data_IF_206054259642
#
_entry.id   IF_206054259642
#
_cell.length_a   1.000
_cell.length_b   1.000
_cell.length_c   1.000
_cell.angle_alpha   90.00
_cell.angle_beta   90.00
_cell.angle_gamma   90.00
#
_symmetry.space_group_name_H-M   'P 1'
#
loop_
_entity.id
_entity.type
_entity.pdbx_description
1 polymer ?
#
# COMPACT_ATOMS: atom_id res chain seq x y z
N UNK A 1 -47.38 61.56 39.65
CA UNK A 1 -47.43 61.39 38.12
C UNK A 1 -46.64 59.88 38.45
N UNK A 2 -47.43 59.11 38.42
CA UNK A 2 -47.27 57.75 38.91
C UNK A 2 -47.21 56.49 37.64
N UNK A 3 -45.59 56.35 37.82
CA UNK A 3 -44.95 55.46 36.55
C UNK A 3 -45.54 54.13 36.98
N UNK A 4 -46.36 53.06 36.17
CA UNK A 4 -46.73 51.91 36.85
C UNK A 4 -45.63 50.68 36.17
N UNK A 5 -44.68 50.37 36.06
CA UNK A 5 -43.87 49.23 35.84
C UNK A 5 -44.57 48.23 36.18
N UNK A 6 -44.64 48.12 34.87
CA UNK A 6 -45.14 46.98 33.99
C UNK A 6 -44.30 45.36 33.79
N UNK A 7 -44.66 44.79 35.05
CA UNK A 7 -43.35 43.31 35.25
C UNK A 7 -43.10 42.64 33.41
N UNK A 8 -42.00 42.28 33.21
CA UNK A 8 -41.82 41.48 32.29
C UNK A 8 -41.59 39.95 32.59
N UNK A 9 -42.39 39.32 33.31
CA UNK A 9 -42.31 37.79 33.15
C UNK A 9 -43.19 36.94 32.77
N UNK A 10 -44.13 37.55 31.72
CA UNK A 10 -44.83 36.56 31.02
C UNK A 10 -44.14 36.36 29.49
N UNK A 11 -43.15 36.97 29.26
CA UNK A 11 -42.60 36.70 27.96
C UNK A 11 -41.89 35.86 27.97
N UNK A 12 -41.20 35.26 28.91
CA UNK A 12 -40.88 33.95 28.70
C UNK A 12 -40.94 32.66 28.72
N UNK A 13 -42.09 32.79 29.57
CA UNK A 13 -43.12 31.27 29.27
C UNK A 13 -43.81 31.17 28.17
N UNK A 14 -43.72 32.16 27.16
CA UNK A 14 -44.26 32.14 25.49
C UNK A 14 -43.53 31.09 24.55
N UNK A 15 -42.01 31.82 25.17
CA UNK A 15 -40.34 31.14 24.19
C UNK A 15 -40.88 29.87 24.46
N UNK A 16 -40.66 29.12 26.04
CA UNK A 16 -40.68 27.99 25.82
C UNK A 16 -41.78 26.73 25.51
N UNK A 17 -43.08 27.80 25.14
CA UNK A 17 -44.28 27.30 25.19
C UNK A 17 -43.89 26.94 23.25
N UNK A 18 -43.51 27.97 22.68
CA UNK A 18 -43.13 28.04 21.05
C UNK A 18 -42.40 27.11 20.82
N UNK A 19 -40.99 26.63 21.85
CA UNK A 19 -39.73 25.81 21.45
C UNK A 19 -40.56 24.13 21.51
N UNK A 20 -41.14 23.99 22.53
CA UNK A 20 -42.21 22.51 22.88
C UNK A 20 -42.86 22.45 21.95
N UNK A 21 -43.82 23.31 20.81
CA UNK A 21 -44.69 23.18 19.65
C UNK A 21 -43.55 22.30 18.82
N UNK A 22 -42.50 23.00 18.47
CA UNK A 22 -41.43 23.53 17.29
C UNK A 22 -40.49 21.87 17.34
N UNK A 23 -40.77 21.25 18.93
CA UNK A 23 -39.61 20.48 19.15
C UNK A 23 -40.51 18.65 18.49
N UNK A 24 -42.20 19.05 19.21
CA UNK A 24 -43.27 18.19 18.92
C UNK A 24 -43.73 17.66 17.24
N UNK A 25 -43.33 18.84 16.61
CA UNK A 25 -43.54 18.58 15.15
C UNK A 25 -42.30 18.48 14.50
N UNK A 26 -40.99 18.49 14.65
CA UNK A 26 -39.74 17.65 14.17
C UNK A 26 -39.94 16.34 14.43
N UNK A 27 -40.11 16.01 15.25
CA UNK A 27 -40.07 13.99 15.98
C UNK A 27 -41.21 13.69 15.10
N UNK A 28 -42.15 14.49 14.84
CA UNK A 28 -43.18 14.07 13.58
C UNK A 28 -42.34 14.01 12.17
N UNK A 29 -41.80 14.57 11.50
CA UNK A 29 -41.00 14.82 10.69
C UNK A 29 -40.39 13.68 10.39
N UNK A 30 -39.77 13.18 11.72
CA UNK A 30 -37.99 12.55 11.83
C UNK A 30 -39.24 10.71 11.54
N UNK A 31 -39.85 10.70 12.07
CA UNK A 31 -40.44 9.47 12.39
C UNK A 31 -41.49 8.92 10.70
N UNK A 32 -41.77 10.10 10.57
CA UNK A 32 -42.13 10.08 8.62
C UNK A 32 -40.92 9.69 7.66
N UNK A 33 -40.12 11.12 7.94
CA UNK A 33 -38.72 10.04 7.18
C UNK A 33 -38.15 8.81 7.04
N UNK A 34 -38.04 8.82 8.43
CA UNK A 34 -37.62 7.21 8.57
C UNK A 34 -38.47 5.93 8.23
N UNK A 35 -39.58 5.95 7.94
CA UNK A 35 -40.96 5.37 7.55
C UNK A 35 -39.94 5.04 6.11
N UNK A 36 -40.49 6.21 5.26
CA UNK A 36 -40.45 6.24 4.03
C UNK A 36 -38.91 5.82 3.30
N UNK A 37 -37.79 6.12 3.89
CA UNK A 37 -36.29 5.66 3.90
C UNK A 37 -36.60 3.83 3.86
N UNK A 38 -36.97 3.19 4.75
CA UNK A 38 -37.39 2.20 4.72
C UNK A 38 -38.10 1.62 3.35
N UNK A 39 -38.76 2.06 2.61
CA UNK A 39 -39.39 2.28 1.62
C UNK A 39 -38.55 2.29 0.30
N UNK A 40 -37.22 2.64 0.57
CA UNK A 40 -36.60 2.82 -0.66
C UNK A 40 -36.61 3.71 -1.47
N UNK A 41 -37.72 4.87 -1.17
CA UNK A 41 -37.86 6.21 -1.70
C UNK A 41 -36.12 7.00 -1.44
N UNK A 42 -36.11 7.62 -2.65
CA UNK A 42 -34.88 8.71 -3.08
C UNK A 42 -35.28 9.66 -1.69
N UNK A 43 -33.90 9.81 -1.18
CA UNK A 43 -33.99 11.61 -0.41
C UNK A 43 -34.79 12.48 -0.69
N UNK A 44 -34.47 12.24 -2.05
CA UNK A 44 -34.96 13.63 -3.35
C UNK A 44 -36.56 13.63 -2.90
N UNK A 45 -37.11 12.42 -3.23
CA UNK A 45 -38.63 12.03 -3.66
C UNK A 45 -39.14 12.80 -2.07
N UNK A 46 -38.50 11.86 -1.03
CA UNK A 46 -39.01 12.34 -0.09
C UNK A 46 -38.95 14.07 0.54
N UNK A 47 -38.06 14.89 0.07
CA UNK A 47 -37.89 16.20 0.33
C UNK A 47 -38.85 16.89 -0.48
N UNK A 48 -39.01 16.42 -1.73
CA UNK A 48 -40.35 16.95 -2.57
C UNK A 48 -41.52 16.33 -1.77
N UNK A 49 -42.35 15.11 -1.31
CA UNK A 49 -43.28 14.72 -0.99
C UNK A 49 -43.14 15.88 0.51
N UNK A 50 -42.62 16.22 1.31
CA UNK A 50 -42.56 17.45 2.90
C UNK A 50 -42.79 18.34 2.22
N UNK A 51 -42.24 18.92 1.06
CA UNK A 51 -42.45 20.08 0.84
C UNK A 51 -43.88 20.42 0.23
N UNK A 52 -44.13 19.63 0.05
CA UNK A 52 -45.91 19.83 -0.89
C UNK A 52 -46.54 19.61 0.51
N UNK A 53 -46.43 18.65 1.49
CA UNK A 53 -47.25 19.01 2.54
C UNK A 53 -46.65 19.97 3.39
N UNK A 54 -46.15 21.04 2.97
CA UNK A 54 -46.06 22.49 3.81
C UNK A 54 -45.07 22.63 4.46
N UNK A 55 -43.57 21.76 4.37
CA UNK A 55 -42.39 21.87 4.90
C UNK A 55 -41.84 22.52 4.46
N UNK A 56 -41.05 23.64 5.27
CA UNK A 56 -39.82 24.05 4.97
C UNK A 56 -38.54 23.63 4.63
N UNK A 57 -37.89 23.79 3.30
CA UNK A 57 -36.79 23.09 2.92
C UNK A 57 -35.42 23.01 4.13
N UNK A 58 -35.55 24.13 5.25
CA UNK A 58 -34.95 24.12 6.57
C UNK A 58 -35.31 23.30 7.10
N UNK A 59 -36.85 22.45 7.70
CA UNK A 59 -36.82 21.95 8.85
C UNK A 59 -36.72 20.46 7.89
N UNK A 60 -37.07 20.31 6.64
CA UNK A 60 -36.51 18.98 6.43
C UNK A 60 -35.63 18.37 6.31
N UNK A 61 -34.18 19.90 5.44
CA UNK A 61 -33.10 19.25 5.64
C UNK A 61 -32.20 18.63 6.95
N UNK A 62 -32.76 19.81 8.28
CA UNK A 62 -32.59 19.60 9.98
C UNK A 62 -33.31 17.75 10.40
N UNK A 63 -34.60 17.71 9.56
CA UNK A 63 -34.57 16.30 10.02
C UNK A 63 -33.44 15.37 9.28
N UNK A 64 -33.76 15.35 8.56
CA UNK A 64 -32.32 14.64 7.67
C UNK A 64 -31.02 14.33 8.11
N UNK A 65 -30.48 15.58 8.46
CA UNK A 65 -29.15 15.42 9.59
C UNK A 65 -29.38 14.80 10.80
N UNK A 66 -30.12 15.10 11.29
CA UNK A 66 -30.80 14.59 12.77
C UNK A 66 -30.88 12.59 12.43
N UNK A 67 -31.41 12.55 11.26
CA UNK A 67 -31.37 11.40 10.76
C UNK A 67 -30.21 10.13 10.56
N UNK A 68 -29.55 11.07 9.85
CA UNK A 68 -27.87 10.95 9.31
C UNK A 68 -27.37 10.75 11.05
N UNK A 69 -27.73 11.14 11.83
CA UNK A 69 -26.72 11.57 13.31
C UNK A 69 -26.73 10.31 13.87
N UNK A 70 -28.39 9.85 14.02
CA UNK A 70 -29.14 9.04 15.00
C UNK A 70 -28.86 7.68 14.00
N UNK A 71 -28.68 7.57 12.79
CA UNK A 71 -27.79 6.29 11.82
C UNK A 71 -26.75 5.88 11.90
N UNK A 72 -25.61 7.29 12.25
CA UNK A 72 -23.96 6.91 12.64
C UNK A 72 -23.99 6.81 13.89
N UNK A 73 -24.49 7.10 14.65
CA UNK A 73 -24.69 6.52 16.19
C UNK A 73 -24.48 4.82 16.50
N UNK A 74 -26.19 4.38 15.98
CA UNK A 74 -26.00 3.53 15.72
C UNK A 74 -24.86 2.26 15.18
N UNK A 75 -24.69 2.93 13.96
CA UNK A 75 -23.18 2.27 13.15
C UNK A 75 -22.39 2.09 14.33
N UNK A 76 -21.86 3.00 15.28
CA UNK A 76 -20.82 3.54 16.34
C UNK A 76 -20.76 2.19 17.14
N UNK A 77 -21.95 2.05 17.66
CA UNK A 77 -22.39 1.12 18.76
C UNK A 77 -22.21 -0.43 18.18
N UNK A 78 -22.52 -0.36 17.76
CA UNK A 78 -22.34 -2.03 16.03
C UNK A 78 -21.01 -2.22 16.23
N UNK A 79 -20.14 -1.30 15.56
CA UNK A 79 -18.75 -1.47 15.37
C UNK A 79 -17.93 -2.06 16.80
N UNK A 80 -18.36 -0.92 18.26
CA UNK A 80 -17.78 -1.09 19.32
C UNK A 80 -17.77 -2.76 19.21
N UNK A 81 -19.40 -3.05 19.68
CA UNK A 81 -19.75 -4.47 19.61
C UNK A 81 -18.83 -5.39 19.14
N UNK A 82 -18.81 -5.30 17.70
CA UNK A 82 -17.81 -6.19 16.88
C UNK A 82 -16.43 -6.38 17.77
N UNK A 83 -16.14 -5.19 18.06
CA UNK A 83 -14.55 -4.55 18.39
C UNK A 83 -14.59 -5.88 19.83
N UNK A 84 -15.55 -5.20 20.48
CA UNK A 84 -15.56 -5.79 21.81
C UNK A 84 -15.54 -8.13 21.74
N UNK A 85 -16.17 -8.22 20.67
CA UNK A 85 -16.41 -9.96 19.67
C UNK A 85 -14.89 -10.24 19.38
N UNK A 86 -14.13 -9.07 18.72
CA UNK A 86 -12.54 -9.60 18.28
C UNK A 86 -11.92 -9.90 19.48
N UNK A 87 -11.79 -9.19 20.19
CA UNK A 87 -10.94 -8.81 21.08
C UNK A 87 -11.91 -10.09 22.11
N UNK A 88 -12.39 -10.85 22.54
CA UNK A 88 -12.74 -12.31 23.61
C UNK A 88 -12.51 -13.16 22.42
N UNK A 89 -12.57 -13.29 21.05
CA UNK A 89 -12.43 -14.68 19.99
C UNK A 89 -10.84 -14.65 20.31
N UNK A 90 -9.98 -13.38 20.35
CA UNK A 90 -8.55 -13.39 20.02
C UNK A 90 -7.74 -13.67 21.43
N UNK A 91 -8.91 -13.75 22.53
CA UNK A 91 -8.10 -13.98 23.68
C UNK A 91 -8.49 -15.29 24.17
N UNK A 92 -9.86 -15.88 23.56
CA UNK A 92 -10.22 -17.23 23.49
C UNK A 92 -9.20 -18.32 22.63
N UNK A 93 -8.71 -17.65 21.53
CA UNK A 93 -7.69 -18.49 20.68
C UNK A 93 -6.18 -17.87 21.07
N UNK A 94 -6.19 -17.15 21.69
CA UNK A 94 -4.52 -17.65 22.89
C UNK A 94 -4.44 -18.14 23.63
N UNK A 95 -5.54 -18.52 24.64
CA UNK A 95 -5.92 -19.59 25.46
C UNK A 95 -6.34 -21.02 25.13
N UNK A 96 -6.71 -20.63 23.85
CA UNK A 96 -7.17 -22.27 23.31
C UNK A 96 -6.08 -22.89 22.43
N UNK A 97 -4.95 -21.71 22.37
CA UNK A 97 -3.76 -22.57 21.34
C UNK A 97 -3.27 -22.92 22.46
N UNK A 98 -3.04 -24.66 21.95
CA UNK A 98 -2.32 -25.56 22.66
C UNK A 98 -0.95 -25.02 23.16
N UNK A 99 -0.80 -25.01 24.38
CA UNK A 99 0.30 -25.13 25.17
C UNK A 99 1.58 -25.04 23.59
N UNK A 100 2.31 -24.41 22.99
CA UNK A 100 3.23 -25.10 22.12
C UNK A 100 4.00 -26.61 22.61
N UNK A 101 3.83 -27.85 22.33
CA UNK A 101 4.85 -28.63 22.95
C UNK A 101 5.72 -27.94 22.28
N UNK A 102 6.99 -27.83 22.74
CA UNK A 102 8.05 -27.32 22.34
C UNK A 102 8.71 -27.81 21.04
N UNK A 103 8.67 -27.40 19.72
CA UNK A 103 8.74 -28.89 19.04
C UNK A 103 10.06 -28.86 18.74
N UNK A 104 10.68 -29.83 18.61
CA UNK A 104 11.77 -30.47 19.06
C UNK A 104 13.12 -29.79 17.93
N UNK A 105 13.25 -28.94 19.39
CA UNK A 105 14.67 -28.01 18.48
C UNK A 105 15.16 -28.36 17.20
N UNK A 106 14.75 -27.79 16.15
CA UNK A 106 15.28 -27.79 15.12
C UNK A 106 16.51 -27.83 14.66
N UNK A 107 17.15 -29.25 14.94
CA UNK A 107 18.53 -28.87 14.69
C UNK A 107 19.43 -27.61 14.00
N UNK A 108 19.78 -26.58 14.88
CA UNK A 108 20.05 -24.89 14.49
C UNK A 108 20.86 -25.07 12.99
N UNK A 109 20.37 -24.63 12.23
CA UNK A 109 21.64 -24.73 10.88
C UNK A 109 22.82 -24.45 11.89
N UNK A 110 23.28 -25.21 11.61
CA UNK A 110 24.86 -25.02 12.22
C UNK A 110 25.61 -23.90 11.50
N UNK A 111 26.38 -22.80 11.77
CA UNK A 111 27.27 -22.02 11.33
C UNK A 111 28.15 -22.45 11.10
N UNK A 112 29.08 -22.79 10.10
CA UNK A 112 30.34 -23.14 9.29
C UNK A 112 31.21 -22.49 9.36
N UNK A 113 32.22 -22.45 10.21
CA UNK A 113 33.51 -21.10 10.30
C UNK A 113 34.75 -21.97 9.62
N UNK A 114 35.86 -21.36 9.19
CA UNK A 114 37.21 -21.27 8.94
C UNK A 114 38.09 -20.67 9.50
N UNK A 115 38.87 -21.77 10.60
CA UNK A 115 39.81 -21.41 11.06
C UNK A 115 40.55 -20.29 10.50
N UNK A 116 41.19 -20.54 9.17
CA UNK A 116 42.48 -19.82 8.71
C UNK A 116 42.02 -18.75 8.02
N UNK A 117 40.85 -18.42 7.70
CA UNK A 117 39.89 -17.55 6.09
C UNK A 117 39.51 -16.44 7.83
N UNK A 118 39.17 -16.69 9.08
CA UNK A 118 38.38 -16.15 10.09
C UNK A 118 36.94 -15.54 9.52
N UNK A 119 36.23 -16.94 8.59
CA UNK A 119 35.21 -16.98 7.96
C UNK A 119 34.05 -17.36 8.08
N UNK A 120 32.81 -16.94 8.39
CA UNK A 120 31.93 -17.80 8.31
C UNK A 120 30.73 -17.98 7.38
N UNK A 121 30.34 -19.04 7.35
CA UNK A 121 29.03 -19.53 6.21
C UNK A 121 28.16 -20.14 6.57
N UNK A 122 26.93 -19.76 5.79
CA UNK A 122 25.67 -20.64 5.90
C UNK A 122 26.29 -21.64 5.35
N UNK A 123 24.77 -22.95 6.12
CA UNK A 123 25.14 -24.08 5.39
C UNK A 123 24.32 -24.27 4.40
N UNK A 124 25.07 -24.44 3.24
CA UNK A 124 24.61 -24.69 1.52
C UNK A 124 25.82 -23.21 0.73
N UNK A 125 26.64 -22.87 1.69
CA UNK A 125 27.23 -21.75 0.98
C UNK A 125 28.81 -23.00 -0.02
N UNK A 126 28.94 -22.84 -1.16
CA UNK A 126 29.42 -23.24 -2.22
C UNK A 126 31.00 -23.57 -1.52
N UNK A 127 31.60 -22.29 -0.53
CA UNK A 127 32.88 -22.33 0.13
C UNK A 127 33.04 -23.25 1.26
N UNK A 128 32.33 -23.92 1.86
CA UNK A 128 31.98 -24.32 2.97
C UNK A 128 32.97 -26.23 2.90
N UNK A 129 32.45 -26.30 1.31
CA UNK A 129 33.09 -27.65 0.83
C UNK A 129 34.54 -27.39 0.97
N UNK A 130 34.76 -25.97 0.58
CA UNK A 130 36.26 -25.97 0.22
C UNK A 130 37.40 -25.28 2.01
N UNK A 131 36.74 -25.25 3.09
CA UNK A 131 37.03 -25.69 3.96
C UNK A 131 37.42 -27.12 4.71
N UNK A 132 38.63 -27.04 4.65
CA UNK A 132 39.21 -28.58 5.34
C UNK A 132 38.65 -28.61 6.75
N UNK A 133 38.47 -29.96 6.83
CA UNK A 133 38.25 -30.60 8.41
C UNK A 133 38.50 -30.06 9.49
N UNK A 134 39.61 -29.83 9.40
CA UNK A 134 40.68 -29.26 10.25
C UNK A 134 40.15 -28.28 10.50
N UNK A 135 39.99 -26.97 9.96
CA UNK A 135 40.23 -25.91 9.91
C UNK A 135 38.26 -25.30 10.25
N UNK A 136 37.55 -26.42 10.06
CA UNK A 136 35.92 -25.89 10.53
C UNK A 136 35.71 -26.40 11.93
N UNK A 137 35.11 -24.73 12.44
CA UNK A 137 35.02 -24.55 13.76
C UNK A 137 33.05 -24.57 12.94
N UNK A 138 32.02 -25.03 14.05
CA UNK A 138 30.85 -25.00 14.13
C UNK A 138 30.30 -24.10 15.49
N UNK A 139 29.15 -22.98 14.87
CA UNK A 139 28.85 -22.23 15.92
C UNK A 139 26.99 -22.55 15.74
N UNK A 140 26.61 -22.51 16.91
CA UNK A 140 24.94 -22.67 16.86
C UNK A 140 24.51 -21.69 16.98
N UNK A 141 24.85 -20.20 17.08
CA UNK A 141 24.25 -18.87 15.80
C UNK A 141 25.39 -17.96 15.16
N UNK A 142 24.61 -17.19 14.29
CA UNK A 142 25.93 -16.10 13.51
C UNK A 142 26.28 -15.15 14.92
N UNK A 143 25.87 -14.99 16.20
CA UNK A 143 26.63 -14.13 17.25
C UNK A 143 27.54 -15.12 18.19
N UNK A 144 27.60 -16.28 18.05
CA UNK A 144 28.37 -16.94 18.62
C UNK A 144 29.97 -16.85 17.59
N UNK A 145 29.67 -17.41 16.60
CA UNK A 145 30.88 -17.00 15.57
C UNK A 145 31.63 -15.65 15.59
N UNK A 146 30.37 -14.43 15.57
CA UNK A 146 31.06 -12.96 15.87
C UNK A 146 31.67 -12.46 16.84
N UNK A 147 31.80 -13.15 18.18
CA UNK A 147 31.98 -12.81 19.11
C UNK A 147 33.34 -13.48 19.19
N UNK A 148 33.62 -14.96 18.86
CA UNK A 148 35.06 -15.49 18.75
C UNK A 148 35.60 -14.66 17.37
N UNK A 149 35.00 -13.61 16.90
CA UNK A 149 36.20 -13.02 16.17
C UNK A 149 36.04 -13.58 14.27
N UNK A 150 35.14 -14.36 14.30
CA UNK A 150 34.78 -14.59 12.79
C UNK A 150 33.62 -13.75 11.63
N UNK A 151 34.03 -13.62 10.86
CA UNK A 151 33.48 -12.38 9.99
C UNK A 151 32.38 -13.01 9.22
N UNK A 152 31.16 -12.33 8.27
CA UNK A 152 30.39 -13.55 7.61
C UNK A 152 30.77 -13.34 6.22
N UNK A 153 30.88 -14.54 6.04
CA UNK A 153 31.30 -15.02 4.08
C UNK A 153 30.09 -13.49 3.07
N UNK A 154 31.39 -12.93 2.26
CA UNK A 154 30.60 -12.23 1.85
C UNK A 154 29.56 -12.62 0.56
N UNK A 155 29.45 -14.24 0.37
CA UNK A 155 28.37 -14.87 -0.78
C UNK A 155 27.82 -15.40 0.03
N UNK A 156 27.31 -16.01 1.04
CA UNK A 156 26.31 -16.61 1.47
C UNK A 156 25.48 -15.73 2.89
N UNK A 157 26.35 -15.05 3.27
CA UNK A 157 25.29 -14.16 3.90
C UNK A 157 25.55 -12.67 3.20
N UNK A 158 25.03 -12.60 1.97
CA UNK A 158 24.63 -11.20 1.31
C UNK A 158 23.27 -11.18 1.61
N UNK A 159 22.78 -10.13 2.25
CA UNK A 159 21.56 -9.99 2.67
C UNK A 159 21.38 -9.61 3.76
N UNK A 160 22.40 -10.06 4.94
CA UNK A 160 22.50 -9.11 5.63
C UNK A 160 23.11 -8.29 6.20
N UNK A 161 22.48 -6.87 5.62
CA UNK A 161 23.23 -5.52 5.87
C UNK A 161 23.50 -5.11 7.13
N UNK A 162 24.11 -5.82 7.80
CA UNK A 162 25.18 -5.36 9.18
C UNK A 162 25.70 -3.75 8.90
N UNK A 163 25.15 -3.00 9.99
CA UNK A 163 25.75 -2.05 10.16
C UNK A 163 27.11 -2.07 11.62
N UNK A 164 28.32 -1.53 11.10
CA UNK A 164 29.31 -2.00 11.75
C UNK A 164 29.53 -0.78 12.79
N UNK A 165 29.77 -0.85 14.00
CA UNK A 165 30.08 0.30 15.11
C UNK A 165 31.05 -0.03 15.76
N UNK A 166 31.84 1.25 15.61
CA UNK A 166 33.24 1.00 16.32
C UNK A 166 32.96 1.77 17.86
N UNK A 167 32.98 0.96 19.03
CA UNK A 167 33.34 1.08 20.49
C UNK A 167 33.84 2.72 20.50
N UNK A 168 35.30 2.57 19.91
CA UNK A 168 36.14 2.99 20.38
C UNK A 168 36.09 4.87 19.70
N UNK A 169 35.03 4.80 18.29
CA UNK A 169 35.07 6.40 17.54
C UNK A 169 33.82 7.23 18.15
N UNK A 170 32.82 6.12 18.28
CA UNK A 170 31.02 5.92 18.87
C UNK A 170 30.21 6.65 17.40
N UNK A 171 30.93 5.52 16.45
CA UNK A 171 30.44 5.85 14.63
C UNK A 171 30.00 4.68 14.20
N UNK A 172 29.19 4.38 13.46
CA UNK A 172 28.73 3.60 13.25
C UNK A 172 28.57 3.58 11.25
N UNK A 173 29.00 2.51 10.65
CA UNK A 173 29.61 2.26 9.41
C UNK A 173 28.28 1.52 8.69
N UNK A 174 27.98 2.10 7.49
CA UNK A 174 26.88 1.35 6.50
C UNK A 174 27.63 0.16 5.59
N UNK A 175 26.82 -0.81 5.24
CA UNK A 175 27.06 -2.00 4.71
C UNK A 175 28.16 -1.78 3.52
N UNK A 176 29.68 -1.55 2.98
CA UNK A 176 29.91 -1.02 1.95
C UNK A 176 30.63 0.35 2.17
N UNK A 177 30.49 1.14 3.45
CA UNK A 177 31.85 1.75 3.64
C UNK A 177 33.18 1.70 3.45
N UNK A 178 33.95 2.19 3.25
CA UNK A 178 35.04 1.74 2.68
C UNK A 178 36.44 2.08 4.38
N UNK A 179 35.57 2.68 5.37
CA UNK A 179 36.26 2.65 6.45
C UNK A 179 35.88 1.47 7.73
N UNK A 180 35.35 0.28 7.24
CA UNK A 180 35.02 -0.34 8.24
C UNK A 180 36.12 -1.63 8.34
N UNK A 181 36.83 -1.38 7.07
CA UNK A 181 38.27 -1.68 7.14
C UNK A 181 39.03 -1.42 8.03
N UNK A 182 39.07 -0.26 8.61
CA UNK A 182 39.85 0.91 9.28
C UNK A 182 40.06 0.43 11.37
N UNK A 183 38.01 -0.23 11.45
CA UNK A 183 37.81 -0.05 12.73
C UNK A 183 38.22 -1.50 13.44
N UNK A 184 39.06 -1.80 13.99
CA UNK A 184 39.76 -3.10 15.33
C UNK A 184 39.08 -3.93 15.09
N UNK A 185 39.07 -4.93 15.15
CA UNK A 185 38.24 -6.23 15.57
C UNK A 185 37.28 -5.89 16.76
N UNK A 186 38.41 -5.67 17.84
CA UNK A 186 37.92 -5.41 19.11
C UNK A 186 37.27 -4.54 19.04
N UNK A 187 36.96 -3.65 18.78
CA UNK A 187 36.20 -2.16 18.66
C UNK A 187 34.80 -2.87 17.70
N UNK A 188 34.64 -3.22 17.33
CA UNK A 188 33.65 -3.98 16.16
C UNK A 188 32.41 -4.04 16.82
N UNK A 189 31.41 -3.16 16.32
CA UNK A 189 30.20 -3.74 16.96
C UNK A 189 28.89 -3.67 16.01
N UNK A 190 27.90 -5.09 15.86
CA UNK A 190 27.05 -5.26 14.19
C UNK A 190 25.61 -4.81 15.04
N UNK A 191 24.96 -3.87 14.27
CA UNK A 191 23.97 -3.84 14.31
C UNK A 191 23.22 -4.40 12.77
N UNK A 192 21.37 -5.05 13.50
CA UNK A 192 20.78 -5.16 12.43
C UNK A 192 20.52 -4.16 11.36
N UNK A 193 20.23 -3.05 12.35
CA UNK A 193 19.41 -1.81 11.45
C UNK A 193 19.89 -0.38 12.71
N UNK A 194 20.19 -0.12 11.58
CA UNK A 194 20.42 2.06 12.24
C UNK A 194 19.75 2.49 13.76
N UNK A 195 18.72 2.15 13.65
CA UNK A 195 18.08 2.50 14.73
C UNK A 195 18.67 1.93 15.87
N UNK A 196 18.89 0.40 16.19
CA UNK A 196 19.50 -0.01 16.81
C UNK A 196 20.79 0.63 17.27
N UNK A 197 21.74 1.03 16.03
CA UNK A 197 22.80 1.39 16.51
C UNK A 197 22.68 3.34 16.61
N UNK A 198 21.97 3.56 16.77
CA UNK A 198 21.77 5.14 17.06
C UNK A 198 21.08 4.71 18.61
N UNK A 199 20.10 3.52 18.76
CA UNK A 199 19.54 4.05 20.55
C UNK A 199 21.16 3.44 21.65
N UNK A 200 21.73 2.34 20.38
CA UNK A 200 23.35 2.35 21.85
C UNK A 200 24.26 3.44 21.79
N UNK A 201 23.57 4.63 21.28
CA UNK A 201 24.53 6.02 20.95
C UNK A 201 25.66 6.18 20.27
N UNK A 202 25.18 5.44 18.80
CA UNK A 202 26.42 5.35 17.77
C UNK A 202 25.94 6.61 17.20
N UNK A 203 26.67 7.05 16.11
CA UNK A 203 26.16 8.68 15.18
C UNK A 203 26.91 7.84 14.20
N UNK A 204 26.33 8.18 12.83
CA UNK A 204 26.81 7.71 11.45
C UNK A 204 28.11 8.65 11.59
N UNK A 205 28.96 7.33 10.62
CA UNK A 205 30.38 7.88 9.71
C UNK A 205 30.23 9.24 8.90
N UNK A 206 31.13 10.27 8.73
CA UNK A 206 30.73 11.32 7.85
C UNK A 206 29.82 11.08 6.20
N UNK A 207 31.02 9.95 6.06
CA UNK A 207 30.52 9.19 4.19
C UNK A 207 29.19 8.44 4.69
N UNK A 208 29.07 8.00 5.92
CA UNK A 208 27.73 7.00 5.95
C UNK A 208 26.35 7.86 5.57
N UNK A 209 26.54 9.51 6.38
CA UNK A 209 25.41 10.23 6.26
C UNK A 209 25.05 10.93 5.87
N UNK A 210 25.87 11.13 4.34
CA UNK A 210 25.67 11.55 3.33
C UNK A 210 24.75 11.00 2.48
N UNK A 211 24.93 9.38 2.53
CA UNK A 211 24.28 8.56 1.92
C UNK A 211 22.32 8.46 2.04
N UNK A 212 22.90 8.27 4.04
CA UNK A 212 21.34 8.23 4.43
C UNK A 212 20.75 9.38 4.15
N UNK A 213 21.27 10.21 3.87
CA UNK A 213 20.60 11.54 3.64
C UNK A 213 19.86 11.92 2.49
N UNK A 214 20.59 11.42 1.23
CA UNK A 214 20.22 10.53 -0.24
C UNK A 214 18.91 10.25 -0.16
N UNK A 215 18.81 8.83 0.50
CA UNK A 215 18.16 7.75 0.62
C UNK A 215 16.54 8.92 1.28
N UNK A 216 16.87 9.46 2.53
CA UNK A 216 15.83 10.35 3.16
C UNK A 216 15.16 11.15 1.95
N UNK A 217 16.15 11.96 1.52
CA UNK A 217 15.58 13.02 0.38
C UNK A 217 14.84 12.04 -0.93
N UNK A 218 15.24 11.02 -1.36
CA UNK A 218 14.79 9.80 -2.06
C UNK A 218 13.14 9.18 -2.36
N UNK A 219 13.02 9.05 -0.57
CA UNK A 219 12.07 8.99 -0.29
C UNK A 219 10.85 9.43 0.25
N UNK A 220 11.19 10.91 0.62
CA UNK A 220 10.62 11.89 0.37
C UNK A 220 10.01 12.57 -1.05
N UNK A 221 11.24 12.05 -2.19
CA UNK A 221 10.05 12.33 -3.30
C UNK A 221 9.37 11.02 -3.65
N UNK A 222 9.41 10.03 -3.42
CA UNK A 222 8.68 8.61 -3.58
C UNK A 222 7.55 9.00 -3.06
N UNK A 223 7.12 8.91 -1.91
CA UNK A 223 6.18 9.42 -1.00
C UNK A 223 5.53 10.66 -1.06
N UNK A 224 6.09 11.71 -1.75
CA UNK A 224 5.19 12.83 -2.23
C UNK A 224 4.32 12.17 -3.23
N UNK A 225 3.10 11.98 -3.75
CA UNK A 225 2.42 11.37 -4.24
C UNK A 225 2.68 12.02 -5.45
N UNK A 226 2.75 10.99 -6.68
CA UNK A 226 3.60 11.23 -7.82
C UNK A 226 2.79 12.60 -8.59
N UNK A 227 3.44 13.25 -8.64
CA UNK A 227 2.67 14.85 -9.23
C UNK A 227 1.93 14.17 -10.22
N UNK A 228 0.88 14.07 -10.42
CA UNK A 228 -0.01 13.41 -11.51
C UNK A 228 0.28 14.46 -12.48
N UNK A 229 1.27 14.05 -13.31
CA UNK A 229 1.59 14.23 -14.57
C UNK A 229 -0.02 13.75 -14.98
N UNK A 230 -0.88 14.40 -15.23
CA UNK A 230 -2.15 14.51 -16.19
C UNK A 230 -1.05 14.50 -17.35
N UNK A 231 -1.05 13.49 -18.06
CA UNK A 231 -1.00 13.53 -19.20
C UNK A 231 -2.02 14.25 -19.66
N UNK A 232 -2.50 15.23 -20.00
CA UNK A 232 -3.86 16.09 -20.17
C UNK A 232 -3.87 15.26 -21.67
N UNK A 233 -4.82 14.45 -21.82
CA UNK A 233 -4.66 13.73 -22.90
C UNK A 233 -5.59 14.52 -24.13
N UNK A 234 -6.38 15.75 -23.82
CA UNK A 234 -7.23 16.36 -24.05
C UNK A 234 -6.56 17.87 -24.06
N UNK A 235 -6.76 18.64 -25.50
CA UNK A 235 -6.10 19.98 -25.42
C UNK A 235 -7.25 20.35 -26.54
N UNK A 236 -7.52 21.74 -26.00
CA UNK A 236 -8.45 22.78 -26.79
C UNK A 236 -8.08 24.43 -27.10
N UNK A 237 -8.26 24.82 -27.59
CA UNK A 237 -8.30 26.26 -28.13
C UNK A 237 -9.60 27.20 -27.21
N UNK A 238 -8.65 28.25 -26.43
CA UNK A 238 -9.61 29.04 -25.66
C UNK A 238 -10.97 29.52 -26.98
N UNK A 239 -10.78 30.06 -27.77
CA UNK A 239 -11.75 30.56 -29.01
C UNK A 239 -12.01 29.66 -29.88
N UNK A 240 -11.74 28.26 -29.58
CA UNK A 240 -12.07 26.81 -30.82
C UNK A 240 -13.58 26.23 -29.62
N UNK A 241 -14.40 26.03 -30.54
CA UNK A 241 -15.29 25.27 -30.13
C UNK A 241 -15.11 23.22 -30.19
N UNK A 242 -13.68 22.99 -30.36
CA UNK A 242 -13.54 21.42 -30.42
C UNK A 242 -11.76 21.20 -29.73
N UNK A 243 -12.26 20.00 -28.91
CA UNK A 243 -10.92 19.78 -28.67
C UNK A 243 -10.44 18.34 -29.41
N UNK A 244 -9.16 18.38 -29.09
CA UNK A 244 -8.18 17.45 -29.92
C UNK A 244 -6.87 16.38 -28.72
N UNK A 245 -6.93 15.26 -29.22
CA UNK A 245 -5.80 14.42 -28.40
C UNK A 245 -4.48 15.26 -28.34
N UNK A 246 -3.53 14.88 -28.02
CA UNK A 246 -2.46 15.98 -28.07
C UNK A 246 -1.37 15.40 -28.80
N UNK A 247 -1.89 13.79 -29.41
CA UNK A 247 -1.61 13.67 -30.41
C UNK A 247 -1.89 13.99 -32.08
N UNK A 248 -2.97 14.70 -31.72
CA UNK A 248 -3.28 15.97 -33.14
C UNK A 248 -2.54 16.58 -33.82
N UNK A 249 -2.49 16.91 -35.35
CA UNK A 249 -2.01 17.61 -35.32
C UNK A 249 -2.49 19.18 -35.60
N UNK A 250 -3.66 19.06 -35.48
CA UNK A 250 -4.57 20.10 -35.04
C UNK A 250 -4.38 20.45 -33.52
N UNK A 251 -4.45 19.75 -32.70
CA UNK A 251 -4.05 20.06 -31.03
C UNK A 251 -2.34 20.91 -31.13
N UNK A 252 -1.86 20.62 -31.55
CA UNK A 252 -0.31 20.87 -32.00
C UNK A 252 -0.48 22.09 -32.60
N UNK A 253 -1.21 22.73 -33.54
CA UNK A 253 -1.25 23.66 -34.40
C UNK A 253 -1.75 25.01 -33.41
N UNK A 254 -2.32 25.00 -31.97
CA UNK A 254 -2.62 25.92 -30.91
C UNK A 254 -1.42 26.15 -30.86
N UNK A 255 -1.78 27.57 -30.62
CA UNK A 255 -0.82 28.73 -29.76
C UNK A 255 -0.99 28.14 -28.16
N UNK A 256 0.57 28.01 -27.94
CA UNK A 256 0.50 27.41 -26.25
C UNK A 256 -0.25 28.36 -25.65
N UNK A 257 -0.46 29.89 -25.75
CA UNK A 257 -1.16 31.07 -24.90
C UNK A 257 -2.29 30.76 -25.03
N UNK A 258 -3.07 30.01 -25.80
CA UNK A 258 -4.28 29.90 -26.33
C UNK A 258 -5.12 28.00 -25.66
N UNK A 259 -4.11 27.53 -25.25
CA UNK A 259 -4.23 25.97 -25.02
C UNK A 259 -4.67 25.56 -23.64
N UNK A 260 -6.29 24.88 -23.31
CA UNK A 260 -6.81 24.49 -22.19
C UNK A 260 -6.76 23.34 -22.58
N UNK A 261 -6.61 22.26 -21.05
CA UNK A 261 -6.15 21.03 -21.20
C UNK A 261 -7.11 20.52 -20.20
N UNK A 262 -7.52 19.33 -20.65
CA UNK A 262 -8.89 18.96 -20.23
C UNK A 262 -8.00 17.13 -19.72
N UNK A 263 -8.57 17.28 -18.42
CA UNK A 263 -7.91 15.43 -18.25
C UNK A 263 -8.64 14.03 -18.70
N UNK A 264 -9.65 14.48 -19.46
CA UNK A 264 -10.78 13.52 -19.81
C UNK A 264 -11.57 14.07 -21.26
N UNK A 265 -12.36 13.73 -21.96
CA UNK A 265 -13.31 13.75 -22.98
C UNK A 265 -14.32 14.02 -22.51
N UNK A 266 -15.14 13.75 -21.68
CA UNK A 266 -16.01 13.82 -20.87
C UNK A 266 -16.02 15.45 -20.16
N UNK A 267 -14.73 15.77 -19.11
CA UNK A 267 -14.30 16.89 -18.87
C UNK A 267 -14.39 18.37 -20.09
N UNK A 268 -13.96 17.87 -21.16
CA UNK A 268 -13.72 18.82 -22.63
C UNK A 268 -15.58 19.01 -22.86
N UNK A 269 -16.38 17.77 -22.48
CA UNK A 269 -17.42 18.12 -22.99
C UNK A 269 -18.55 18.72 -22.36
N UNK A 270 -18.10 18.35 -20.97
CA UNK A 270 -18.74 19.57 -20.15
C UNK A 270 -18.40 20.99 -19.61
N UNK A 271 -17.44 21.47 -20.54
CA UNK A 271 -17.05 22.71 -20.83
C UNK A 271 -17.78 23.20 -22.56
N UNK A 272 -18.38 22.41 -22.89
CA UNK A 272 -19.20 22.53 -24.31
C UNK A 272 -18.74 22.38 -25.25
N UNK A 273 -17.12 21.40 -25.62
CA UNK A 273 -16.51 21.21 -26.43
C UNK A 273 -16.94 20.23 -27.12
N UNK A 274 -16.74 20.36 -28.58
CA UNK A 274 -16.92 18.92 -29.81
C UNK A 274 -15.89 18.45 -29.37
N UNK A 275 -15.38 17.04 -29.87
CA UNK A 275 -14.71 16.40 -30.39
C UNK A 275 -13.91 16.53 -31.53
N UNK A 276 -13.15 16.70 -31.70
CA UNK A 276 -12.25 16.86 -33.61
C UNK A 276 -12.74 15.34 -34.01
N UNK A 277 -13.47 15.34 -35.44
CA UNK A 277 -13.55 14.37 -35.81
C UNK A 277 -12.20 13.40 -36.59
N UNK A 278 -11.09 13.87 -36.52
CA UNK A 278 -9.53 12.73 -36.97
C UNK A 278 -9.69 12.04 -35.46
N UNK A 279 -10.04 12.98 -34.58
CA UNK A 279 -9.27 12.50 -33.09
C UNK A 279 -10.03 11.09 -32.27
N UNK A 280 -11.92 11.34 -33.05
CA UNK A 280 -12.84 10.24 -32.56
C UNK A 280 -12.47 9.14 -33.28
N UNK A 281 -12.04 9.08 -34.90
CA UNK A 281 -11.93 8.26 -36.24
C UNK A 281 -10.65 7.09 -35.37
N UNK A 282 -9.26 8.05 -34.85
CA UNK A 282 -8.90 6.94 -34.81
C UNK A 282 -8.88 5.93 -33.60
N UNK A 283 -10.08 6.23 -32.75
CA UNK A 283 -10.26 5.60 -31.41
C UNK A 283 -11.28 4.49 -32.06
N UNK A 284 -12.17 4.59 -33.05
CA UNK A 284 -12.89 3.45 -33.24
C UNK A 284 -11.85 2.12 -33.70
N UNK A 285 -11.03 2.49 -34.60
CA UNK A 285 -10.31 1.58 -35.54
C UNK A 285 -9.12 0.66 -34.70
N UNK A 286 -8.78 1.02 -33.56
CA UNK A 286 -7.95 0.46 -32.50
C UNK A 286 -8.91 -0.61 -31.91
N UNK A 287 -10.08 -0.55 -31.57
CA UNK A 287 -10.84 -1.49 -31.16
C UNK A 287 -10.73 -2.52 -31.69
N UNK A 288 -11.17 -2.27 -32.85
CA UNK A 288 -11.26 -3.86 -34.16
C UNK A 288 -10.25 -4.47 -34.12
N UNK A 289 -9.33 -4.53 -33.84
CA UNK A 289 -7.97 -4.86 -33.99
C UNK A 289 -7.73 -5.93 -32.66
N UNK A 290 -8.40 -5.29 -31.45
CA UNK A 290 -8.25 -6.03 -30.29
C UNK A 290 -9.49 -7.01 -30.07
N UNK A 291 -10.79 -6.79 -30.67
CA UNK A 291 -11.21 -8.04 -31.21
C UNK A 291 -11.16 -9.08 -31.86
N UNK A 292 -10.51 -9.01 -32.47
CA UNK A 292 -9.56 -9.71 -33.36
C UNK A 292 -8.87 -10.90 -33.03
N UNK A 293 -8.19 -9.97 -32.09
CA UNK A 293 -7.29 -11.21 -31.54
C UNK A 293 -7.71 -12.00 -30.13
N UNK A 294 -9.18 -12.16 -29.47
CA UNK A 294 -9.52 -12.20 -28.38
C UNK A 294 -10.11 -13.93 -28.83
N UNK A 295 -10.38 -13.93 -30.35
CA UNK A 295 -11.53 -14.81 -30.89
C UNK A 295 -10.68 -16.36 -31.22
N UNK A 296 -9.03 -16.13 -31.50
CA UNK A 296 -8.27 -17.35 -31.85
C UNK A 296 -7.82 -17.94 -30.46
N UNK A 297 -8.22 -18.08 -29.72
CA UNK A 297 -7.83 -18.81 -27.95
C UNK A 297 -8.95 -19.28 -27.40
N UNK A 298 -10.03 -20.41 -27.93
CA UNK A 298 -9.95 -21.55 -27.43
C UNK A 298 -10.40 -22.54 -28.34
N UNK A 299 -9.88 -23.34 -28.60
CA UNK A 299 -9.86 -24.89 -29.09
C UNK A 299 -8.42 -25.90 -28.40
N UNK A 300 -8.38 -25.64 -27.39
CA UNK A 300 -7.80 -27.23 -26.57
C UNK A 300 -9.06 -28.30 -26.62
N UNK A 301 -9.08 -29.00 -27.87
CA UNK A 301 -9.32 -30.50 -27.44
C UNK A 301 -8.79 -31.14 -26.86
N UNK A 302 -9.83 -31.61 -25.67
CA UNK A 302 -9.24 -32.80 -25.15
C UNK A 302 -9.41 -33.98 -25.83
N UNK A 303 -8.17 -34.95 -25.86
CA UNK A 303 -8.05 -36.06 -26.48
C UNK A 303 -7.09 -37.39 -25.46
N UNK A 304 -8.02 -37.61 -24.48
CA UNK A 304 -7.71 -38.60 -23.45
C UNK A 304 -8.39 -40.08 -24.47
N UNK A 305 -7.70 -41.15 -25.29
CA UNK A 305 -7.48 -42.68 -25.46
C UNK A 305 -6.16 -43.34 -25.76
N UNK A 306 -6.12 -43.99 -24.70
CA UNK A 306 -5.65 -45.05 -24.64
C UNK A 306 -5.08 -45.71 -25.80
N UNK A 307 -3.84 -46.26 -26.37
CA UNK A 307 -3.15 -47.81 -26.83
C UNK A 307 -2.17 -48.10 -26.06
N UNK A 308 -1.94 -49.60 -25.75
CA UNK A 308 -1.09 -50.10 -25.36
C UNK A 308 -0.30 -51.47 -26.10
N UNK A 309 1.06 -51.30 -25.98
CA UNK A 309 1.85 -52.00 -27.08
C UNK A 309 3.41 -51.87 -26.31
N UNK A 310 3.82 -52.59 -25.52
CA UNK A 310 4.89 -53.78 -26.02
C UNK A 310 6.04 -53.62 -26.73
N UNK A 311 7.24 -53.86 -26.35
CA UNK A 311 8.45 -54.83 -26.96
C UNK A 311 8.96 -54.26 -27.94
N UNK A 312 10.54 -54.13 -27.64
CA UNK A 312 11.41 -54.52 -28.59
C UNK A 312 12.90 -53.81 -28.32
N UNK A 313 13.87 -54.87 -27.95
CA UNK A 313 15.06 -54.60 -27.66
C UNK A 313 15.77 -53.14 -29.12
N UNK A 314 17.17 -52.94 -28.38
CA UNK A 314 18.02 -52.49 -29.49
C UNK A 314 19.33 -52.20 -28.32
N UNK A 315 19.94 -52.62 -27.98
CA UNK A 315 21.72 -52.27 -28.25
C UNK A 315 21.77 -50.57 -28.23
N UNK A 316 22.64 -50.64 -27.39
CA UNK A 316 24.55 -49.81 -27.50
C UNK A 316 24.49 -49.46 -28.61
N UNK A 317 25.82 -48.73 -28.79
CA UNK A 317 27.22 -48.03 -27.98
C UNK A 317 27.58 -47.14 -27.80
N UNK A 318 28.30 -46.62 -26.78
CA UNK A 318 29.39 -45.81 -27.04
C UNK A 318 29.72 -45.16 -28.17
N UNK A 319 30.00 -43.98 -28.21
CA UNK A 319 32.14 -43.32 -28.24
C UNK A 319 31.71 -42.01 -28.95
N UNK A 320 32.20 -41.11 -28.17
CA UNK A 320 32.93 -40.03 -28.37
C UNK A 320 33.43 -38.77 -27.45
N UNK A 321 34.46 -40.24 -27.74
CA UNK A 321 36.43 -39.38 -27.99
C UNK A 321 36.50 -38.03 -28.48
N UNK A 322 36.70 -36.74 -28.22
CA UNK A 322 37.19 -35.45 -28.80
C UNK A 322 38.68 -35.37 -28.06
N UNK A 323 39.83 -35.13 -28.81
CA UNK A 323 41.17 -35.02 -28.97
C UNK A 323 41.58 -33.44 -28.59
N UNK A 324 42.45 -33.48 -27.70
CA UNK A 324 43.75 -32.28 -27.84
C UNK A 324 43.79 -31.57 -29.10
N UNK A 325 44.34 -30.59 -29.37
CA UNK A 325 45.28 -29.69 -29.68
C UNK A 325 45.07 -28.35 -29.22
N UNK A 326 46.16 -27.07 -29.22
CA UNK A 326 47.53 -27.51 -29.05
C UNK A 326 48.03 -26.05 -28.24
#
# INVERSE_FOLDING_TARGET
MDNKEISGKDEKDKDTEIKEIAERDLTALFEQVEKTLKKGITRLEIKQELLDQGWTSEEVDKAFIKHDVERLTRIAELLEKQFVLLKNARFKAEKAAPEQKKKPKRKKKRIIASKNTKKYHQPGCRFVEMIKTKDMKRFGDEKEAETEGYNPCHTCCKGRKRIVASRNTGKYHLPGCRFISNIKQKDRERFYEEKEAIKAGYEPCRACNDVIVIEKKTEKRSKAKPKKHYHHRYVASSDGGHFHTYACHWGKAIEKKKQRFYPSMAAARRAGLKPCDECIGKAKTSNKTKKKLSRNGSSRKDSSSAKKAKGAHSKNPASGRRKTRR
#
